data_IF_201920623449
#
_entry.id   IF_201920623449
#
_cell.length_a   1.000
_cell.length_b   1.000
_cell.length_c   1.000
_cell.angle_alpha   90.00
_cell.angle_beta   90.00
_cell.angle_gamma   90.00
#
_symmetry.space_group_name_H-M   'P 1'
#
loop_
_entity.id
_entity.type
_entity.pdbx_description
1 polymer ?
#
# COMPACT_ATOMS: atom_id res chain seq x y z
N UNK A 1 2.94 15.18 -1.68
CA UNK A 1 1.75 15.58 -1.84
C UNK A 1 0.09 15.14 -2.53
N UNK A 2 -0.81 14.61 -1.60
CA UNK A 2 -1.85 14.17 -2.54
C UNK A 2 -3.20 15.14 -2.26
N UNK A 3 -3.61 15.38 -3.12
CA UNK A 3 -5.06 15.90 -3.22
C UNK A 3 -6.15 15.71 -3.41
N UNK A 4 -7.27 15.45 -3.26
CA UNK A 4 -8.81 15.31 -4.03
C UNK A 4 -9.61 16.05 -3.57
N UNK A 5 -9.95 16.78 -5.08
CA UNK A 5 -10.60 17.39 -5.44
C UNK A 5 -12.54 16.71 -6.08
N UNK A 6 -13.05 16.97 -5.02
CA UNK A 6 -15.10 16.56 -5.44
C UNK A 6 -15.32 15.15 -5.83
N UNK A 7 -14.02 14.49 -5.95
CA UNK A 7 -14.44 12.81 -5.88
C UNK A 7 -15.23 12.48 -5.84
N UNK A 8 -15.95 11.56 -7.05
CA UNK A 8 -17.27 11.14 -7.13
C UNK A 8 -17.01 9.60 -7.20
N UNK A 9 -17.82 8.62 -6.39
CA UNK A 9 -17.86 7.02 -7.40
C UNK A 9 -18.96 6.64 -6.85
N UNK A 10 -19.60 6.03 -7.64
CA UNK A 10 -20.94 5.01 -7.57
C UNK A 10 -20.77 3.64 -8.57
N UNK A 11 -21.18 3.06 -7.95
CA UNK A 11 -21.96 1.55 -8.28
C UNK A 11 -23.04 0.95 -8.75
N UNK A 12 -23.68 0.75 -9.78
CA UNK A 12 -24.81 1.05 -10.13
C UNK A 12 -25.70 2.49 -9.48
N UNK A 13 -26.87 2.57 -8.89
CA UNK A 13 -27.12 3.43 -8.49
C UNK A 13 -27.22 4.41 -7.54
N UNK A 14 -26.29 3.78 -6.34
CA UNK A 14 -25.53 4.28 -5.26
C UNK A 14 -24.11 4.82 -5.45
N UNK A 15 -24.66 6.22 -4.89
CA UNK A 15 -23.09 6.39 -4.69
C UNK A 15 -22.23 6.41 -3.57
N UNK A 16 -21.38 5.77 -3.75
CA UNK A 16 -20.33 5.84 -2.62
C UNK A 16 -19.17 6.91 -2.06
N UNK A 17 -18.86 7.51 -2.95
CA UNK A 17 -18.18 8.57 -2.93
C UNK A 17 -18.95 9.88 -3.08
N UNK A 18 -19.68 10.86 -2.76
CA UNK A 18 -19.95 12.08 -3.28
C UNK A 18 -19.48 13.40 -2.59
N UNK A 19 -18.41 13.59 -3.59
CA UNK A 19 -17.81 15.14 -3.49
C UNK A 19 -16.48 15.16 -2.41
N UNK A 20 -15.68 14.18 -2.15
CA UNK A 20 -14.86 13.69 -1.42
C UNK A 20 -13.73 15.21 -1.55
N UNK A 21 -13.11 16.21 -1.52
CA UNK A 21 -12.43 16.61 -1.36
C UNK A 21 -11.64 16.81 0.38
N UNK A 22 -10.29 16.23 -0.35
CA UNK A 22 -9.48 16.47 0.92
C UNK A 22 -7.44 17.04 0.31
N UNK A 23 -7.07 17.09 1.67
CA UNK A 23 -5.00 17.64 1.08
C UNK A 23 -4.64 17.02 2.21
N UNK A 24 -3.12 16.48 1.48
CA UNK A 24 -2.55 15.52 3.06
C UNK A 24 -1.24 16.60 2.04
N UNK A 25 -0.36 16.53 2.63
CA UNK A 25 0.88 17.00 3.07
C UNK A 25 1.82 16.32 2.84
N UNK A 26 3.21 16.15 2.44
CA UNK A 26 4.69 15.49 2.75
C UNK A 26 4.62 15.13 3.72
N UNK A 27 4.94 13.63 4.25
CA UNK A 27 5.31 13.65 5.87
C UNK A 27 4.00 13.43 6.63
N UNK A 28 3.06 13.92 6.43
CA UNK A 28 1.64 13.72 6.70
C UNK A 28 1.19 12.40 7.16
N UNK A 29 1.00 12.12 8.29
CA UNK A 29 -0.24 10.97 8.25
C UNK A 29 -1.51 11.03 8.68
N UNK A 30 -2.47 10.60 7.75
CA UNK A 30 -3.86 10.44 8.01
C UNK A 30 -4.55 9.37 8.19
N UNK A 31 -5.47 9.93 9.27
CA UNK A 31 -6.69 8.39 9.58
C UNK A 31 -7.91 8.57 8.47
N UNK A 32 -8.36 7.99 7.82
CA UNK A 32 -9.88 7.92 7.13
C UNK A 32 -10.36 6.82 7.95
N UNK A 33 -11.65 7.02 8.86
CA UNK A 33 -12.61 6.81 9.73
C UNK A 33 -13.72 6.80 9.08
N UNK A 34 -13.99 5.35 9.42
CA UNK A 34 -16.08 5.64 8.76
C UNK A 34 -16.34 4.15 8.50
N UNK A 35 -17.59 3.85 8.87
CA UNK A 35 -18.22 2.41 9.04
C UNK A 35 -17.46 1.22 7.59
N UNK A 36 -17.73 0.05 8.26
CA UNK A 36 -17.52 -0.86 6.58
C UNK A 36 -18.71 -0.37 5.74
N UNK A 37 -17.90 -0.71 4.25
CA UNK A 37 -18.46 -0.40 3.04
C UNK A 37 -19.27 1.33 2.63
N UNK A 38 -18.07 1.78 3.83
CA UNK A 38 -18.68 3.46 3.06
C UNK A 38 -17.38 4.36 2.30
N UNK A 39 -16.93 3.17 1.55
CA UNK A 39 -16.07 3.45 0.61
C UNK A 39 -14.32 3.91 0.74
N UNK A 40 -13.95 3.52 1.97
CA UNK A 40 -12.44 3.62 2.63
C UNK A 40 -11.62 3.11 1.49
N UNK A 41 -11.74 1.68 0.95
CA UNK A 41 -10.84 1.07 -0.02
C UNK A 41 -11.22 1.44 -1.26
N UNK A 42 -12.09 1.90 -1.58
CA UNK A 42 -12.54 2.44 -3.07
C UNK A 42 -11.93 3.88 -2.83
N UNK A 43 -11.94 4.74 -2.08
CA UNK A 43 -11.04 6.18 -2.02
C UNK A 43 -9.63 6.07 -2.22
N UNK A 44 -8.64 5.15 -1.75
CA UNK A 44 -7.32 4.63 -1.57
C UNK A 44 -7.31 4.07 -3.00
N UNK A 45 -8.59 3.06 -3.89
CA UNK A 45 -7.43 2.83 -4.82
C UNK A 45 -8.16 3.68 -5.96
N UNK A 46 -8.96 4.69 -5.96
CA UNK A 46 -8.72 5.90 -6.71
C UNK A 46 -7.58 6.93 -6.80
N UNK A 47 -7.39 7.47 -5.48
CA UNK A 47 -5.90 7.74 -5.44
C UNK A 47 -4.46 7.42 -5.75
N UNK A 48 -4.66 5.88 -6.30
CA UNK A 48 -3.50 5.06 -6.96
C UNK A 48 -3.68 4.76 -8.50
N UNK A 49 -5.33 5.22 -8.32
CA UNK A 49 -5.44 5.09 -10.63
C UNK A 49 -5.74 3.98 -10.45
N UNK A 50 -6.13 2.93 -9.28
CA UNK A 50 -6.91 1.16 -9.92
C UNK A 50 -8.45 1.24 -10.28
N UNK A 51 -8.85 2.55 -9.51
CA UNK A 51 -10.01 2.33 -10.12
C UNK A 51 -10.52 4.40 -10.92
N UNK A 52 -11.32 4.29 -11.85
CA UNK A 52 -11.16 6.03 -12.32
C UNK A 52 -12.44 6.38 -11.51
N UNK A 53 -12.46 7.15 -10.75
CA UNK A 53 -13.41 8.36 -10.46
C UNK A 53 -14.53 8.58 -11.54
N UNK A 54 -16.53 8.52 -11.13
CA UNK A 54 -16.89 8.92 -12.12
C UNK A 54 -17.08 10.61 -12.35
N UNK A 55 -16.28 11.10 -11.01
CA UNK A 55 -16.09 12.58 -11.11
C UNK A 55 -15.38 13.31 -10.34
N UNK A 56 -14.83 14.48 -10.52
CA UNK A 56 -13.78 15.61 -9.61
C UNK A 56 -11.85 14.74 -10.23
N UNK A 57 -11.37 15.16 -9.71
CA UNK A 57 -9.76 14.98 -9.75
C UNK A 57 -9.15 14.46 -8.28
N UNK A 58 -7.91 13.62 -8.80
CA UNK A 58 -7.11 12.90 -7.67
C UNK A 58 -5.76 13.29 -8.69
N UNK A 59 -4.94 14.63 -7.47
CA UNK A 59 -3.56 15.25 -7.57
C UNK A 59 -2.48 14.42 -6.78
N UNK A 60 -1.17 13.87 -7.25
CA UNK A 60 -0.36 13.44 -6.90
C UNK A 60 0.81 14.16 -7.12
N UNK A 61 1.11 15.43 -6.28
CA UNK A 61 2.49 16.12 -6.22
C UNK A 61 2.32 17.03 -7.46
N UNK A 62 0.63 17.53 -7.07
CA UNK A 62 0.25 18.57 -8.65
C UNK A 62 -0.38 18.09 -9.45
N UNK A 63 0.28 16.79 -9.97
CA UNK A 63 -0.76 16.45 -11.22
C UNK A 63 -1.71 15.41 -11.22
N UNK A 64 -2.78 16.05 -11.67
CA UNK A 64 -4.01 15.29 -11.89
C UNK A 64 -3.55 13.60 -12.91
N UNK A 65 -4.23 12.59 -11.85
CA UNK A 65 -3.67 11.22 -12.12
C UNK A 65 -5.38 10.28 -13.24
N UNK A 66 -6.10 11.64 -12.88
CA UNK A 66 -7.65 10.82 -13.95
C UNK A 66 -7.63 10.75 -15.12
N UNK A 67 -6.98 11.80 -15.95
CA UNK A 67 -6.78 11.50 -17.06
C UNK A 67 -5.86 10.76 -18.17
N UNK A 68 -5.07 10.25 -17.38
CA UNK A 68 -3.54 9.36 -16.95
C UNK A 68 -3.97 7.66 -17.81
N UNK A 69 -3.46 7.41 -19.15
CA UNK A 69 -2.72 6.26 -19.50
C UNK A 69 -2.24 5.14 -18.74
N UNK A 70 -2.52 3.78 -18.73
CA UNK A 70 -1.41 2.76 -17.64
C UNK A 70 0.00 2.97 -17.63
N UNK A 71 0.29 3.46 -19.19
CA UNK A 71 2.09 3.83 -18.74
C UNK A 71 1.85 5.06 -17.87
N UNK A 72 0.98 5.92 -18.26
CA UNK A 72 1.46 6.91 -16.98
C UNK A 72 1.01 6.70 -15.54
N UNK A 73 0.21 6.35 -15.31
CA UNK A 73 -0.10 5.78 -14.12
C UNK A 73 1.13 4.51 -13.22
N UNK A 74 1.68 3.76 -14.37
CA UNK A 74 2.54 3.45 -13.36
C UNK A 74 3.76 3.74 -12.54
N UNK A 75 4.20 5.26 -13.52
CA UNK A 75 5.19 6.09 -13.15
C UNK A 75 4.88 6.54 -11.76
N UNK A 76 3.09 6.75 -11.71
CA UNK A 76 2.63 7.51 -10.38
C UNK A 76 2.72 6.36 -9.04
N UNK A 77 1.98 5.08 -9.35
CA UNK A 77 2.37 3.97 -8.76
C UNK A 77 3.56 3.98 -8.00
N UNK A 78 4.67 3.66 -8.79
CA UNK A 78 6.20 3.60 -8.03
C UNK A 78 6.55 4.56 -6.82
N UNK A 79 5.80 5.82 -6.74
CA UNK A 79 5.64 6.83 -5.65
C UNK A 79 4.99 5.83 -4.48
N UNK A 80 4.36 5.21 -4.53
CA UNK A 80 2.96 4.45 -3.02
C UNK A 80 3.57 2.67 -3.15
N UNK A 81 3.29 2.64 -2.24
CA UNK A 81 3.49 1.32 -1.50
C UNK A 81 1.65 1.38 -0.52
N UNK A 82 1.38 -0.01 -1.31
CA UNK A 82 -0.12 -0.28 -0.82
C UNK A 82 -0.11 -1.55 0.00
N UNK A 83 -0.76 -1.55 1.03
CA UNK A 83 -0.34 -2.67 2.11
C UNK A 83 -2.26 -3.25 1.71
N UNK A 84 -2.58 -3.79 1.37
CA UNK A 84 -4.36 -4.71 1.44
C UNK A 84 -4.80 -5.11 2.57
N UNK A 85 -5.87 -5.32 2.60
CA UNK A 85 -6.60 -5.84 3.69
C UNK A 85 -6.12 -7.00 3.90
N UNK A 86 -6.13 -8.17 3.10
CA UNK A 86 -5.86 -9.63 2.73
C UNK A 86 -4.28 -9.67 2.93
N UNK A 87 -3.34 -8.86 2.91
CA UNK A 87 -2.35 -8.59 2.29
C UNK A 87 -1.52 -9.06 0.75
N UNK A 88 -3.01 -10.06 0.45
CA UNK A 88 -2.87 -10.19 -0.96
C UNK A 88 -1.54 -10.93 -1.41
N UNK A 89 -1.36 -11.74 -0.47
CA UNK A 89 0.10 -12.57 -0.90
C UNK A 89 -0.27 -13.44 -2.06
N UNK A 90 1.03 -13.93 -2.48
CA UNK A 90 0.47 -14.95 -3.60
C UNK A 90 1.04 -16.65 -2.87
N UNK A 91 0.29 -17.29 -2.47
CA UNK A 91 0.28 -18.16 -1.69
C UNK A 91 1.25 -19.39 -2.77
N UNK A 92 1.39 -19.81 -3.85
CA UNK A 92 2.48 -20.80 -4.34
C UNK A 92 3.77 -19.97 -4.27
N UNK A 93 3.95 -18.85 -3.69
CA UNK A 93 5.08 -17.86 -3.98
C UNK A 93 6.37 -17.54 -2.26
N UNK A 94 7.43 -18.12 -2.34
CA UNK A 94 8.08 -18.19 -1.02
C UNK A 94 7.55 -16.20 -0.48
N UNK A 95 8.09 -16.20 0.77
CA UNK A 95 8.12 -14.64 1.33
C UNK A 95 9.53 -13.87 0.69
N UNK A 96 10.77 -14.05 0.24
CA UNK A 96 11.08 -13.49 -0.90
C UNK A 96 10.85 -13.59 -2.10
N UNK A 97 9.88 -14.25 -3.24
CA UNK A 97 9.88 -14.30 -4.34
C UNK A 97 7.96 -13.13 -4.17
N UNK A 98 7.43 -13.04 -2.43
CA UNK A 98 6.72 -12.29 -2.59
C UNK A 98 6.88 -10.47 -2.54
N UNK A 99 8.18 -10.49 -1.93
CA UNK A 99 8.52 -9.26 -1.11
C UNK A 99 9.29 -9.38 -2.69
N UNK A 100 10.37 -9.52 -3.17
CA UNK A 100 10.79 -9.32 -4.68
C UNK A 100 9.76 -8.95 -5.81
N UNK A 101 8.68 -9.36 -5.97
CA UNK A 101 7.44 -9.56 -6.99
C UNK A 101 7.97 -8.22 -8.05
N UNK A 102 7.78 -7.43 -7.41
CA UNK A 102 7.47 -6.10 -8.02
C UNK A 102 9.13 -6.09 -8.53
N UNK A 103 10.04 -5.89 -7.79
CA UNK A 103 11.49 -5.20 -8.12
C UNK A 103 12.30 -6.20 -9.41
N UNK A 104 11.66 -7.39 -9.69
CA UNK A 104 12.03 -8.85 -10.60
C UNK A 104 11.17 -8.13 -11.59
N UNK A 105 10.34 -7.49 -12.10
CA UNK A 105 9.76 -7.37 -12.76
C UNK A 105 10.01 -5.48 -13.52
N UNK A 106 10.46 -5.02 -12.72
CA UNK A 106 10.07 -3.55 -13.11
C UNK A 106 11.67 -2.52 -12.96
N UNK A 107 12.74 -3.61 -12.38
CA UNK A 107 13.94 -2.66 -12.10
C UNK A 107 15.11 -3.99 -13.08
N UNK A 108 15.91 -3.79 -13.22
CA UNK A 108 16.93 -4.34 -13.41
C UNK A 108 18.39 -4.50 -12.90
N UNK A 109 17.53 -5.18 -11.77
CA UNK A 109 19.05 -5.61 -10.77
C UNK A 109 19.30 -7.42 -10.62
N UNK A 110 20.62 -8.02 -10.22
CA UNK A 110 20.93 -8.67 -10.03
C UNK A 110 20.64 -9.44 -9.20
N UNK A 111 20.01 -10.83 -8.86
CA UNK A 111 19.28 -11.82 -7.79
C UNK A 111 20.21 -11.27 -6.34
N UNK A 112 21.68 -11.38 -6.62
CA UNK A 112 22.00 -10.35 -5.20
C UNK A 112 21.78 -9.08 -4.51
N UNK A 113 21.20 -8.45 -5.56
CA UNK A 113 20.61 -7.03 -5.26
C UNK A 113 19.15 -7.01 -4.68
N UNK A 114 18.64 -8.13 -5.47
CA UNK A 114 17.27 -8.25 -4.84
C UNK A 114 17.21 -8.68 -3.53
N UNK A 115 18.04 -10.15 -3.69
CA UNK A 115 18.26 -10.42 -2.11
C UNK A 115 18.53 -9.56 -0.62
N UNK A 116 19.55 -8.64 -1.05
CA UNK A 116 19.98 -7.65 -0.30
C UNK A 116 18.22 -6.54 -0.02
N UNK A 117 17.81 -6.34 -0.68
CA UNK A 117 16.80 -5.33 -0.63
C UNK A 117 15.51 -6.24 0.23
N UNK A 118 15.42 -7.31 -0.14
CA UNK A 118 14.29 -8.59 0.62
C UNK A 118 14.48 -8.42 1.57
N UNK A 119 15.96 -8.68 2.18
CA UNK A 119 16.41 -8.79 3.52
C UNK A 119 16.39 -7.92 4.53
N UNK A 120 16.34 -6.61 3.50
CA UNK A 120 16.45 -5.19 4.49
C UNK A 120 14.97 -5.03 4.49
N UNK A 121 14.12 -5.36 3.38
CA UNK A 121 13.06 -5.07 3.70
C UNK A 121 12.37 -6.09 4.67
N UNK A 122 12.57 -7.17 4.77
CA UNK A 122 12.29 -7.85 6.04
C UNK A 122 12.55 -8.04 7.50
N UNK A 123 13.96 -7.30 7.81
CA UNK A 123 14.51 -6.78 8.72
C UNK A 123 13.64 -5.43 9.02
N UNK A 124 13.27 -4.61 8.69
CA UNK A 124 12.21 -3.49 8.90
C UNK A 124 11.08 -4.10 9.35
N UNK A 125 10.57 -4.83 8.95
CA UNK A 125 9.20 -5.73 9.59
C UNK A 125 9.55 -6.73 10.71
N UNK A 126 10.72 -7.01 10.78
CA UNK A 126 10.96 -7.79 12.43
C UNK A 126 10.73 -9.24 11.78
N UNK A 127 11.05 -9.55 10.36
CA UNK A 127 10.75 -10.82 9.89
C UNK A 127 12.41 -11.63 8.89
N UNK A 128 13.18 -11.01 9.85
CA UNK A 128 14.74 -11.56 9.66
C UNK A 128 14.57 -13.24 8.99
N UNK A 129 15.21 -13.58 8.40
CA UNK A 129 15.81 -15.03 8.16
C UNK A 129 14.00 -16.21 7.89
N UNK A 130 13.07 -15.35 7.13
CA UNK A 130 11.87 -15.60 7.21
C UNK A 130 12.38 -16.20 5.51
N UNK A 131 12.88 -15.63 4.62
CA UNK A 131 12.75 -15.50 3.24
C UNK A 131 12.45 -16.81 2.48
N UNK A 132 12.41 -17.65 2.99
CA UNK A 132 12.48 -19.53 2.28
C UNK A 132 11.49 -20.06 2.77
N UNK A 133 10.14 -19.32 3.49
CA UNK A 133 8.95 -19.77 4.02
C UNK A 133 7.94 -19.71 2.78
N UNK A 134 7.10 -20.54 2.80
CA UNK A 134 5.31 -20.52 2.55
C UNK A 134 4.77 -19.66 2.99
N UNK A 135 3.93 -18.92 1.54
CA UNK A 135 2.61 -18.24 2.86
C UNK A 135 2.26 -18.98 3.57
N UNK A 136 1.83 -19.89 3.40
CA UNK A 136 1.20 -21.17 4.11
C UNK A 136 1.70 -21.18 6.13
N UNK A 137 3.03 -21.25 5.78
CA UNK A 137 3.71 -20.94 7.00
C UNK A 137 3.19 -20.11 7.78
N UNK A 138 2.99 -18.93 7.50
CA UNK A 138 3.21 -17.30 8.24
C UNK A 138 1.39 -17.85 8.89
N UNK A 139 1.96 -17.48 10.00
CA UNK A 139 0.75 -17.07 10.77
C UNK A 139 0.21 -15.39 10.20
N UNK A 140 -1.11 -14.80 11.07
CA UNK A 140 -2.04 -14.04 10.55
C UNK A 140 -0.81 -12.26 10.69
N UNK A 141 -0.60 -11.92 11.83
CA UNK A 141 0.43 -10.97 11.79
C UNK A 141 1.70 -11.12 10.72
N UNK A 142 2.36 -12.30 10.75
CA UNK A 142 3.53 -12.22 9.82
C UNK A 142 3.16 -11.97 8.48
N UNK A 143 1.89 -12.78 7.80
CA UNK A 143 1.54 -12.16 6.37
C UNK A 143 1.12 -10.56 6.71
N UNK A 144 0.80 -10.06 7.16
CA UNK A 144 0.28 -8.22 7.31
C UNK A 144 1.84 -7.67 7.43
N UNK A 145 2.68 -8.41 7.85
CA UNK A 145 4.36 -7.66 7.60
C UNK A 145 4.96 -7.73 6.81
N UNK A 146 4.66 -9.07 5.41
CA UNK A 146 5.36 -9.53 4.71
C UNK A 146 4.54 -8.74 3.74
N UNK A 147 3.36 -8.05 3.74
CA UNK A 147 2.55 -7.60 2.74
C UNK A 147 2.86 -5.72 3.30
N UNK A 148 3.31 -5.86 4.09
CA UNK A 148 4.31 -4.47 4.38
C UNK A 148 5.24 -4.49 3.65
N UNK A 149 6.33 -4.98 4.17
CA UNK A 149 7.76 -5.29 3.39
C UNK A 149 8.05 -5.23 2.27
N UNK A 150 6.33 -5.95 1.31
CA UNK A 150 6.27 -5.82 -0.26
C UNK A 150 6.02 -4.63 -0.80
N UNK A 151 5.55 -3.68 0.26
CA UNK A 151 5.26 -2.20 -0.16
C UNK A 151 6.33 -1.49 -0.05
N UNK A 152 6.87 -1.18 0.64
CA UNK A 152 7.87 -0.99 0.90
C UNK A 152 9.64 -1.09 0.62
N UNK A 153 9.45 -2.09 0.29
CA UNK A 153 10.67 -2.39 -0.72
C UNK A 153 10.98 -1.45 -1.92
N UNK A 154 10.56 -0.66 -2.58
CA UNK A 154 10.75 1.14 -3.30
C UNK A 154 11.00 1.87 -2.59
N UNK A 155 10.83 1.48 -1.20
CA UNK A 155 11.06 2.91 -1.07
C UNK A 155 10.17 3.72 -1.34
N UNK A 156 8.98 3.67 -1.05
CA UNK A 156 7.80 4.76 -1.79
C UNK A 156 7.66 5.78 -0.64
N UNK A 157 7.70 7.11 -1.48
CA UNK A 157 7.10 8.38 -0.89
C UNK A 157 5.79 8.08 0.24
N UNK A 158 4.75 7.60 -0.25
CA UNK A 158 3.25 7.13 0.02
C UNK A 158 3.49 6.23 0.46
N UNK A 159 2.73 5.59 1.78
CA UNK A 159 2.27 4.52 2.03
C UNK A 159 0.62 4.23 2.43
N UNK A 160 -0.22 3.52 1.25
CA UNK A 160 -1.74 3.60 1.88
C UNK A 160 -1.62 1.90 2.36
N UNK A 161 -3.01 2.51 3.76
CA UNK A 161 -3.12 0.82 4.68
C UNK A 161 -4.48 0.64 4.06
N UNK A 162 -4.76 -0.09 3.76
CA UNK A 162 -6.29 -0.91 3.74
C UNK A 162 -6.91 -2.06 4.62
N UNK A 163 -7.13 -1.02 5.97
CA UNK A 163 -7.59 -1.62 7.02
C UNK A 163 -6.35 -3.12 7.32
N UNK A 164 -5.14 -2.72 8.03
CA UNK A 164 -3.94 -3.01 8.31
C UNK A 164 -4.18 -4.16 9.03
N UNK A 165 -4.90 -3.87 9.95
CA UNK A 165 -5.45 -4.73 11.81
C UNK A 165 -6.46 -5.42 11.48
N UNK A 166 -7.16 -5.78 10.75
CA UNK A 166 -8.28 -6.28 10.18
C UNK A 166 -8.42 -7.78 10.46
N UNK A 167 -8.68 -8.73 11.21
CA UNK A 167 -8.16 -10.10 11.87
C UNK A 167 -7.38 -10.47 12.55
N UNK A 168 -7.00 -9.46 13.42
CA UNK A 168 -5.51 -9.60 14.26
C UNK A 168 -6.28 -9.97 15.43
N UNK A 169 -5.72 -10.32 16.98
CA UNK A 169 -6.03 -9.64 17.80
C UNK A 169 -5.42 -8.20 18.96
N UNK A 170 -6.11 -7.70 19.71
CA UNK A 170 -5.59 -6.64 20.20
C UNK A 170 -4.23 -6.34 20.33
N UNK A 171 -3.19 -7.83 20.63
CA UNK A 171 -1.83 -7.46 20.87
C UNK A 171 -1.33 -7.65 19.62
N UNK A 172 -1.52 -8.00 18.43
CA UNK A 172 -1.49 -8.19 17.14
C UNK A 172 -1.21 -6.81 16.36
N UNK A 173 -2.46 -6.16 16.49
CA UNK A 173 -3.22 -5.19 16.28
C UNK A 173 -2.10 -3.91 16.60
N UNK A 174 -2.14 -4.05 17.64
CA UNK A 174 -0.80 -2.59 18.80
C UNK A 174 0.47 -2.79 17.71
N UNK A 175 0.87 -4.35 17.66
CA UNK A 175 2.08 -4.61 17.20
C UNK A 175 2.72 -3.70 15.59
N UNK A 176 1.40 -4.35 15.19
CA UNK A 176 0.97 -3.62 13.32
C UNK A 176 1.50 -2.42 13.46
N UNK A 177 0.54 -1.22 14.19
CA UNK A 177 0.26 0.00 14.73
C UNK A 177 1.74 0.58 14.36
N UNK A 178 2.82 -0.21 16.21
CA UNK A 178 3.75 0.40 16.59
C UNK A 178 4.88 0.35 15.39
N UNK A 179 4.67 -0.89 14.24
CA UNK A 179 5.60 -1.46 12.73
C UNK A 179 5.31 -0.01 11.99
N UNK A 180 4.14 0.22 11.39
CA UNK A 180 3.46 1.11 10.67
C UNK A 180 4.13 2.43 11.19
N UNK A 181 4.10 2.57 12.37
CA UNK A 181 4.96 4.09 12.78
C UNK A 181 5.88 4.24 12.81
N UNK A 182 7.16 3.18 12.60
CA UNK A 182 8.94 3.04 12.85
C UNK A 182 9.00 3.09 11.56
N UNK A 183 8.28 2.39 10.75
CA UNK A 183 8.50 2.57 8.84
C UNK A 183 8.01 3.97 8.53
N UNK A 184 7.20 4.30 8.81
CA UNK A 184 7.17 6.13 8.61
C UNK A 184 7.85 7.02 8.69
N UNK A 185 8.68 6.76 10.39
CA UNK A 185 9.76 7.50 10.85
C UNK A 185 11.12 7.48 10.19
N UNK A 186 11.37 6.32 10.17
CA UNK A 186 12.49 5.50 8.96
C UNK A 186 12.36 5.89 7.75
N UNK A 187 11.80 5.86 6.52
CA UNK A 187 11.45 6.12 5.65
C UNK A 187 10.85 7.77 5.39
N UNK A 188 10.35 8.28 6.02
CA UNK A 188 9.52 9.59 5.90
C UNK A 188 8.91 9.49 5.05
N UNK A 189 7.96 8.35 4.75
CA UNK A 189 6.47 8.46 4.02
C UNK A 189 5.35 8.86 4.65
N UNK A 190 4.60 9.57 3.68
CA UNK A 190 3.54 10.06 3.61
C UNK A 190 2.23 8.72 4.07
#
# INVERSE_FOLDING_TARGET
>A
MIEARNLRKGFGPQPVLDGVSFRIENGESVAIIGRSGCGKSVLLKLLIGLLPPDAGEALIDGENIVPMNERQLLRVRRKFGMVFQGSALFDSMTVAENVAFGLRRHEHLTEAEIARHVAGALEMVDLPGTENKQSAELSGGMRKRVGLARAIIYEPQIVLYDEPTTGLDPIASDSIDQLMARVRDQLKVT
#
